data_IF_982578025276
#
_entry.id   IF_982578025276
#
_cell.length_a   1.000
_cell.length_b   1.000
_cell.length_c   1.000
_cell.angle_alpha   90.00
_cell.angle_beta   90.00
_cell.angle_gamma   90.00
#
_symmetry.space_group_name_H-M   'P 1'
#
loop_
_entity.id
_entity.type
_entity.pdbx_description
1 polymer ?
#
# COMPACT_ATOMS: atom_id res chain seq x y z
N UNK A 1 12.72 -23.52 14.94
CA UNK A 1 12.07 -22.24 14.55
C UNK A 1 12.92 -21.09 13.68
N UNK A 2 14.31 -21.49 13.50
CA UNK A 2 15.46 -20.49 13.20
C UNK A 2 15.36 -19.69 11.74
N UNK A 3 14.85 -20.52 11.18
CA UNK A 3 15.11 -19.60 9.76
C UNK A 3 14.03 -18.33 9.22
N UNK A 4 13.48 -19.05 10.05
CA UNK A 4 11.73 -17.66 9.43
C UNK A 4 12.65 -16.54 10.73
N UNK A 5 13.17 -16.60 11.89
CA UNK A 5 13.21 -14.93 12.34
C UNK A 5 14.67 -14.29 11.90
N UNK A 6 15.46 -15.26 11.28
CA UNK A 6 16.52 -14.47 10.25
C UNK A 6 15.82 -13.99 9.07
N UNK A 7 15.08 -14.52 8.65
CA UNK A 7 14.38 -14.01 7.15
C UNK A 7 13.36 -12.79 7.79
N UNK A 8 12.69 -12.85 8.98
CA UNK A 8 11.93 -11.97 9.79
C UNK A 8 13.07 -10.38 9.53
N UNK A 9 13.95 -10.22 9.77
CA UNK A 9 15.42 -9.50 10.46
C UNK A 9 15.98 -9.18 8.91
N UNK A 10 16.15 -9.62 8.04
CA UNK A 10 16.66 -9.37 6.82
C UNK A 10 15.44 -8.54 6.25
N UNK A 11 14.29 -8.89 6.42
CA UNK A 11 13.18 -8.44 5.62
C UNK A 11 13.36 -7.23 6.13
N UNK A 12 13.01 -7.34 7.51
CA UNK A 12 12.48 -5.44 8.06
C UNK A 12 13.45 -4.30 7.69
N UNK A 13 14.91 -4.89 7.83
CA UNK A 13 16.05 -4.10 7.54
C UNK A 13 16.50 -3.74 6.00
N UNK A 14 15.67 -5.03 5.31
CA UNK A 14 15.51 -4.01 3.43
C UNK A 14 14.47 -3.17 3.42
N UNK A 15 12.86 -3.30 4.55
CA UNK A 15 12.28 -2.47 4.32
C UNK A 15 12.49 -1.49 5.05
N UNK A 16 12.98 -1.02 6.43
CA UNK A 16 13.75 -0.31 6.43
C UNK A 16 14.53 0.89 5.82
N UNK A 17 15.41 0.30 5.11
CA UNK A 17 16.56 1.10 4.37
C UNK A 17 15.67 1.55 3.16
N UNK A 18 14.71 0.75 2.61
CA UNK A 18 13.60 0.71 0.96
C UNK A 18 13.32 2.76 1.76
N UNK A 19 12.20 2.46 2.54
CA UNK A 19 11.10 3.47 3.12
C UNK A 19 12.04 4.35 4.01
N UNK A 20 13.37 4.59 4.93
CA UNK A 20 14.15 5.53 4.90
C UNK A 20 14.41 6.78 4.28
N UNK A 21 14.58 6.17 2.67
CA UNK A 21 15.92 6.89 1.87
C UNK A 21 14.01 8.03 1.49
N UNK A 22 12.79 7.85 1.99
CA UNK A 22 11.95 9.52 1.64
C UNK A 22 12.26 10.66 2.02
N UNK A 23 13.15 11.55 1.17
CA UNK A 23 13.14 12.83 1.65
C UNK A 23 11.23 13.49 1.45
N UNK A 24 11.09 14.21 2.68
CA UNK A 24 9.98 15.07 2.65
C UNK A 24 10.48 16.10 2.27
N UNK A 25 9.58 16.91 0.92
CA UNK A 25 9.92 17.51 0.44
C UNK A 25 8.53 18.38 0.89
N UNK A 26 9.02 19.36 2.16
CA UNK A 26 8.14 20.79 2.38
C UNK A 26 8.09 21.33 0.71
N UNK A 27 6.55 21.30 0.43
CA UNK A 27 6.14 22.88 -0.85
C UNK A 27 5.73 23.93 0.06
N UNK A 28 6.78 24.45 -0.20
CA UNK A 28 6.27 26.43 0.25
C UNK A 28 5.09 26.56 -0.63
N UNK A 29 4.29 26.80 -0.30
CA UNK A 29 2.72 27.83 -0.20
C UNK A 29 3.37 29.16 -1.03
N UNK A 30 3.44 29.99 -1.92
CA UNK A 30 3.00 31.04 -2.63
C UNK A 30 1.53 31.27 -2.83
N UNK A 31 0.80 31.93 -2.42
CA UNK A 31 -0.40 32.01 -2.64
C UNK A 31 -0.30 32.91 -3.46
N UNK A 32 -0.84 32.33 -4.39
CA UNK A 32 -1.77 32.97 -5.75
C UNK A 32 -2.76 32.08 -6.45
N UNK A 33 -3.54 32.92 -6.08
CA UNK A 33 -5.22 32.97 -6.16
C UNK A 33 -6.06 32.51 -7.58
N UNK A 34 -5.86 31.46 -8.39
CA UNK A 34 -6.96 30.47 -9.12
C UNK A 34 -6.68 29.41 -9.20
N UNK A 35 -7.08 29.03 -8.36
CA UNK A 35 -7.41 27.10 -8.40
C UNK A 35 -8.18 27.44 -9.63
N UNK A 36 -7.89 26.79 -10.51
CA UNK A 36 -8.70 25.98 -11.83
C UNK A 36 -9.29 24.36 -10.64
N UNK A 37 -10.06 24.47 -11.01
CA UNK A 37 -10.53 23.14 -10.46
C UNK A 37 -10.25 22.19 -11.29
N UNK A 38 -9.07 21.53 -11.18
CA UNK A 38 -8.51 20.66 -12.09
C UNK A 38 -9.01 19.38 -11.70
N UNK A 39 -9.89 18.64 -12.16
CA UNK A 39 -10.53 17.64 -11.46
C UNK A 39 -10.00 16.33 -12.27
N UNK A 40 -9.00 16.08 -12.03
CA UNK A 40 -8.39 14.89 -12.03
C UNK A 40 -9.08 13.51 -12.05
N UNK A 41 -8.70 12.69 -13.11
CA UNK A 41 -9.64 11.60 -13.89
C UNK A 41 -8.87 10.76 -13.56
N UNK A 42 -8.85 9.43 -12.56
CA UNK A 42 -7.88 8.05 -12.58
C UNK A 42 -7.55 7.78 -14.14
N UNK A 43 -6.16 7.53 -14.66
CA UNK A 43 -6.17 7.42 -15.49
C UNK A 43 -6.64 5.72 -15.97
N UNK A 44 -7.48 5.45 -17.11
CA UNK A 44 -7.95 4.11 -17.70
C UNK A 44 -6.51 3.56 -18.65
N UNK A 45 -6.11 2.39 -18.75
CA UNK A 45 -5.64 2.12 -19.86
C UNK A 45 -5.55 0.66 -20.41
N UNK A 46 -6.25 0.92 -21.83
CA UNK A 46 -6.24 -0.28 -22.50
C UNK A 46 -5.43 -1.67 -22.24
N UNK A 47 -5.91 -2.60 -22.17
CA UNK A 47 -5.34 -3.82 -22.41
C UNK A 47 -4.96 -4.41 -23.79
N UNK A 48 -4.16 -4.05 -24.75
CA UNK A 48 -3.84 -4.41 -25.62
C UNK A 48 -3.79 -5.95 -25.82
N UNK A 49 -4.35 -7.36 -25.76
CA UNK A 49 -4.17 -8.62 -25.85
C UNK A 49 -3.66 -9.22 -24.81
N UNK A 50 -4.26 -10.17 -23.73
CA UNK A 50 -4.63 -11.55 -24.52
C UNK A 50 -2.80 -12.58 -24.80
N UNK A 51 -2.09 -12.40 -23.63
CA UNK A 51 -1.03 -13.39 -23.64
C UNK A 51 -1.69 -14.82 -22.61
N UNK A 52 -2.80 -15.22 -22.99
CA UNK A 52 -3.30 -15.95 -22.84
C UNK A 52 -3.45 -17.12 -24.29
N UNK A 53 -2.47 -17.69 -24.87
CA UNK A 53 -2.29 -18.47 -25.62
C UNK A 53 -3.41 -19.54 -25.20
N UNK A 54 -4.28 -20.45 -26.12
CA UNK A 54 -5.28 -21.54 -26.01
C UNK A 54 -4.11 -22.42 -25.21
N UNK A 55 -4.51 -23.12 -23.92
CA UNK A 55 -4.08 -23.98 -24.17
C UNK A 55 -2.73 -23.78 -22.69
N UNK A 56 -2.25 -22.49 -22.70
CA UNK A 56 -1.35 -22.26 -21.76
C UNK A 56 -2.09 -20.98 -19.98
N UNK A 57 -1.49 -21.85 -18.76
CA UNK A 57 -2.20 -21.05 -17.65
C UNK A 57 -2.06 -20.06 -17.82
N UNK A 58 -3.13 -19.11 -17.21
CA UNK A 58 -2.48 -17.36 -17.50
C UNK A 58 -1.61 -17.16 -15.99
N UNK A 59 -0.87 -16.42 -16.07
CA UNK A 59 0.14 -16.33 -15.23
C UNK A 59 -0.14 -15.70 -13.47
N UNK A 60 0.23 -15.70 -12.36
CA UNK A 60 0.05 -15.31 -11.39
C UNK A 60 -0.02 -13.72 -11.69
N UNK A 61 0.45 -12.75 -12.14
CA UNK A 61 -0.16 -11.42 -12.60
C UNK A 61 -1.53 -11.18 -13.44
N UNK A 62 -1.84 -11.77 -14.40
CA UNK A 62 -3.07 -12.26 -15.01
C UNK A 62 -3.98 -12.71 -14.15
N UNK A 63 -4.21 -13.70 -13.39
CA UNK A 63 -5.11 -13.73 -12.28
C UNK A 63 -5.18 -12.98 -11.29
N UNK A 64 -4.48 -12.70 -10.79
CA UNK A 64 -4.76 -11.17 -9.97
C UNK A 64 -5.33 -9.76 -10.54
N UNK A 65 -4.73 -9.71 -11.79
CA UNK A 65 -5.57 -8.46 -12.39
C UNK A 65 -6.90 -8.37 -12.67
N UNK A 66 -7.44 -9.97 -13.28
CA UNK A 66 -8.70 -10.70 -13.47
C UNK A 66 -9.35 -10.43 -11.81
N UNK A 67 -8.81 -10.07 -11.11
CA UNK A 67 -9.58 -10.33 -9.62
C UNK A 67 -10.85 -9.31 -9.64
N UNK A 68 -12.13 -9.88 -9.63
CA UNK A 68 -13.41 -9.20 -9.45
C UNK A 68 -13.03 -8.27 -8.22
N UNK A 69 -12.41 -8.88 -7.07
CA UNK A 69 -12.68 -8.65 -5.81
C UNK A 69 -11.18 -7.57 -5.01
N UNK A 70 -10.56 -7.50 -6.21
CA UNK A 70 -9.53 -6.54 -6.43
C UNK A 70 -9.56 -5.17 -7.24
N UNK A 71 -10.74 -5.25 -7.94
CA UNK A 71 -11.36 -4.01 -8.83
C UNK A 71 -9.96 -3.71 -9.79
N UNK A 72 -8.66 -4.56 -10.19
CA UNK A 72 -7.97 -3.55 -10.53
C UNK A 72 -8.58 -3.55 -12.37
N UNK A 73 -9.29 -4.17 -13.00
CA UNK A 73 -10.36 -3.43 -14.18
C UNK A 73 -11.62 -2.90 -13.90
N UNK A 74 -11.83 -2.50 -15.07
CA UNK A 74 -12.98 -2.09 -14.83
C UNK A 74 -14.09 -2.70 -15.72
N UNK A 75 -15.46 -2.04 -16.07
CA UNK A 75 -16.56 -2.99 -16.72
C UNK A 75 -16.36 -3.05 -17.97
N UNK A 76 -15.22 -2.44 -18.36
CA UNK A 76 -15.12 -2.46 -19.71
C UNK A 76 -13.49 -3.53 -20.38
N UNK A 77 -13.28 -4.09 -18.92
CA UNK A 77 -11.96 -4.88 -18.47
C UNK A 77 -10.47 -3.94 -19.07
N UNK A 78 -10.44 -2.84 -19.00
CA UNK A 78 -9.17 -2.05 -18.96
C UNK A 78 -8.70 -1.85 -17.56
N UNK A 79 -7.52 -1.52 -17.58
CA UNK A 79 -7.00 -1.38 -15.74
C UNK A 79 -7.30 0.00 -15.54
N UNK A 80 -7.79 -0.09 -14.19
CA UNK A 80 -8.11 0.88 -13.63
C UNK A 80 -7.05 1.60 -12.71
N UNK A 81 -6.99 3.20 -13.18
CA UNK A 81 -5.90 3.59 -11.94
C UNK A 81 -6.53 3.98 -10.64
N UNK A 82 -5.90 4.42 -9.94
CA UNK A 82 -6.26 5.26 -8.65
C UNK A 82 -6.03 6.83 -8.70
N UNK A 83 -6.45 7.37 -8.11
CA UNK A 83 -6.49 9.05 -7.48
C UNK A 83 -5.65 9.00 -5.96
N UNK A 84 -4.29 9.04 -5.82
CA UNK A 84 -3.83 9.55 -4.68
C UNK A 84 -4.67 10.42 -3.93
N UNK A 85 -4.96 11.75 -4.88
CA UNK A 85 -5.74 12.42 -3.51
C UNK A 85 -6.87 11.99 -2.71
N UNK A 86 -7.67 11.09 -3.65
CA UNK A 86 -8.64 10.62 -3.29
C UNK A 86 -8.10 9.67 -1.73
N UNK A 87 -7.35 9.30 -2.10
CA UNK A 87 -6.72 8.18 -0.92
C UNK A 87 -5.86 8.53 0.43
N UNK A 88 -5.78 9.97 -0.15
CA UNK A 88 -4.61 10.38 0.85
C UNK A 88 -4.77 11.56 1.73
N UNK A 89 -5.71 12.38 0.85
CA UNK A 89 -5.80 14.00 0.82
C UNK A 89 -7.20 14.38 1.47
N UNK A 90 -8.33 13.99 0.23
CA UNK A 90 -10.07 13.94 0.12
C UNK A 90 -10.53 12.79 0.69
N UNK A 91 -11.18 13.05 1.52
CA UNK A 91 -12.60 12.26 2.01
C UNK A 91 -13.27 11.76 1.40
N UNK A 92 -14.12 12.64 0.30
CA UNK A 92 -15.74 12.53 -0.61
C UNK A 92 -15.39 11.50 -1.77
N UNK A 93 -13.69 11.16 -2.03
CA UNK A 93 -13.50 10.32 -2.72
C UNK A 93 -13.05 9.05 -2.89
N UNK A 94 -12.92 8.58 -1.94
CA UNK A 94 -11.98 7.48 -1.18
C UNK A 94 -13.12 6.03 -1.82
N UNK A 95 -14.14 5.75 -1.48
CA UNK A 95 -14.99 5.04 -1.79
C UNK A 95 -15.13 4.56 -3.30
N UNK A 96 -15.03 6.00 -4.37
CA UNK A 96 -14.94 5.25 -5.77
C UNK A 96 -13.74 5.26 -6.44
N UNK A 97 -12.75 4.64 -5.03
CA UNK A 97 -11.39 4.43 -5.53
C UNK A 97 -11.58 2.48 -5.60
N UNK A 98 -10.65 1.81 -6.63
CA UNK A 98 -10.82 0.57 -6.80
C UNK A 98 -10.10 0.03 -5.24
N UNK A 99 -10.88 -1.47 -4.90
CA UNK A 99 -10.47 -2.35 -3.69
C UNK A 99 -9.14 -2.60 -3.54
N UNK A 100 -8.27 -2.69 -4.48
CA UNK A 100 -6.97 -3.01 -4.38
C UNK A 100 -6.12 -0.95 -3.53
N UNK A 101 -6.92 -0.71 -3.84
CA UNK A 101 -6.22 0.51 -3.25
C UNK A 101 -6.45 0.66 -1.65
N UNK A 102 -8.27 0.92 -1.61
CA UNK A 102 -8.70 0.83 -0.45
C UNK A 102 -8.25 -0.14 0.58
N UNK A 103 -7.70 -1.14 0.04
CA UNK A 103 -6.91 -2.38 0.87
C UNK A 103 -5.69 -1.72 0.76
N UNK A 104 -4.85 -1.77 0.47
CA UNK A 104 -3.95 -0.75 0.49
C UNK A 104 -3.49 -0.15 1.45
N UNK A 105 -4.29 0.79 1.28
CA UNK A 105 -4.38 2.23 2.38
C UNK A 105 -5.10 1.50 4.29
N UNK A 106 -5.44 0.41 3.71
CA UNK A 106 -5.81 0.17 5.08
C UNK A 106 -4.95 -0.68 5.95
N UNK A 107 -4.06 -1.73 5.02
CA UNK A 107 -2.51 -2.08 5.58
C UNK A 107 -2.08 -1.26 5.97
N UNK A 108 -1.62 -0.39 5.04
CA UNK A 108 -0.62 1.06 5.45
C UNK A 108 -1.34 1.60 7.24
N UNK A 109 -2.38 1.41 7.06
CA UNK A 109 -2.62 2.58 8.48
C UNK A 109 -2.32 1.17 9.85
N UNK A 110 -3.11 -0.14 9.20
CA UNK A 110 -2.72 -1.18 10.54
C UNK A 110 -0.99 -1.56 10.44
N UNK A 111 -0.49 -1.28 9.54
CA UNK A 111 1.09 -1.08 9.75
C UNK A 111 1.57 -0.48 10.32
N UNK A 112 1.11 0.81 10.28
CA UNK A 112 1.99 2.22 11.20
C UNK A 112 1.40 1.44 12.68
N UNK A 113 0.32 1.77 13.34
CA UNK A 113 -0.66 1.21 14.54
C UNK A 113 0.02 -0.17 15.22
N UNK A 114 0.23 -1.05 14.04
CA UNK A 114 1.25 -2.51 14.72
C UNK A 114 2.49 -2.28 14.85
N UNK A 115 3.24 -1.09 14.25
CA UNK A 115 4.50 -0.96 14.57
C UNK A 115 4.59 0.07 15.94
N UNK A 116 3.86 0.94 15.89
CA UNK A 116 3.29 1.88 17.31
C UNK A 116 3.30 0.95 18.67
N UNK A 117 2.14 -0.27 18.74
CA UNK A 117 2.36 -1.30 19.41
C UNK A 117 3.48 -1.89 19.61
N UNK A 118 4.10 -2.74 18.63
CA UNK A 118 5.25 -3.77 18.94
C UNK A 118 6.64 -2.67 19.82
N UNK A 119 6.52 -1.32 19.32
CA UNK A 119 7.97 -0.99 20.10
C UNK A 119 7.16 -0.30 21.63
N UNK A 120 6.27 -0.60 21.75
CA UNK A 120 5.77 -0.61 23.25
C UNK A 120 5.99 -1.82 24.12
N UNK A 121 5.25 -3.28 23.39
CA UNK A 121 5.27 -4.06 23.82
C UNK A 121 6.62 -4.89 23.43
N UNK A 122 7.44 -4.96 22.45
CA UNK A 122 8.26 -5.54 22.31
C UNK A 122 9.60 -5.16 23.48
N UNK A 123 9.97 -3.60 23.84
CA UNK A 123 10.69 -3.25 25.06
C UNK A 123 10.04 -4.20 26.51
N UNK A 124 8.56 -4.04 26.96
CA UNK A 124 7.85 -3.67 27.61
C UNK A 124 8.27 -5.91 27.77
N UNK A 125 7.73 -6.51 26.81
CA UNK A 125 8.04 -7.92 27.09
C UNK A 125 9.47 -8.10 27.58
N UNK A 126 10.21 -7.94 27.08
CA UNK A 126 11.77 -7.88 26.72
C UNK A 126 12.39 -7.46 28.91
N UNK A 127 11.96 -6.69 29.10
CA UNK A 127 11.93 -6.33 30.54
C UNK A 127 11.36 -7.01 31.46
N UNK A 128 10.44 -7.60 31.04
CA UNK A 128 9.59 -8.58 32.23
C UNK A 128 9.95 -10.23 32.02
N UNK A 129 10.28 -10.48 31.18
CA UNK A 129 10.71 -11.96 31.31
C UNK A 129 12.06 -12.09 31.49
N UNK A 130 13.17 -10.99 30.61
CA UNK A 130 14.69 -10.95 30.28
C UNK A 130 15.48 -9.60 31.79
N UNK A 131 14.57 -8.72 32.29
CA UNK A 131 15.25 -7.83 33.32
C UNK A 131 15.02 -8.58 34.23
N UNK A 132 16.18 -8.49 35.00
CA UNK A 132 16.59 -8.46 36.39
C UNK A 132 14.77 -8.15 37.26
N UNK A 133 14.06 -7.90 37.38
CA UNK A 133 12.94 -7.13 37.80
C UNK A 133 12.17 -8.21 38.72
N UNK A 134 12.87 -8.96 39.74
CA UNK A 134 11.69 -9.82 40.55
C UNK A 134 10.58 -9.09 40.75
N UNK A 135 9.26 -9.97 40.11
CA UNK A 135 8.02 -9.76 41.19
C UNK A 135 7.88 -10.98 41.37
#
# INVERSE_FOLDING_TARGET
>A
MRNFRKAALAGATAVAVAFGSTAVATAETTEDTTAAENTYVAPSRPVEDKDGKDGVEPASSEKITHSEWLQFRDEDGNLRGTDGRAIFGEKDNFDAQPQYAKLAYGATIFTVVSALVGLIVGPLYNFIVHGDVQF
#
